data_IF_043365895581
#
_entry.id   IF_043365895581
#
_cell.length_a   1.000
_cell.length_b   1.000
_cell.length_c   1.000
_cell.angle_alpha   90.00
_cell.angle_beta   90.00
_cell.angle_gamma   90.00
#
_symmetry.space_group_name_H-M   'P 1'
#
loop_
_entity.id
_entity.type
_entity.pdbx_description
1 polymer ?
#
# COMPACT_ATOMS: atom_id res chain seq x y z
N UNK A 1 1.37 27.98 -22.74
CA UNK A 1 -0.30 27.24 -22.03
C UNK A 1 0.04 25.96 -22.86
N UNK A 2 -0.28 25.98 -24.31
CA UNK A 2 -0.80 24.39 -24.85
C UNK A 2 0.47 23.31 -24.87
N UNK A 3 2.03 23.92 -24.13
CA UNK A 3 3.34 23.29 -24.09
C UNK A 3 3.06 22.51 -22.60
N UNK A 4 2.78 23.65 -21.90
CA UNK A 4 2.61 23.16 -20.06
C UNK A 4 1.94 22.15 -19.73
N UNK A 5 0.08 22.02 -20.59
CA UNK A 5 -0.53 20.84 -20.42
C UNK A 5 -0.28 19.81 -20.93
N UNK A 6 0.37 19.91 -22.25
CA UNK A 6 1.11 18.45 -22.54
C UNK A 6 1.84 18.03 -21.96
N UNK A 7 2.77 18.89 -21.43
CA UNK A 7 4.06 18.57 -20.23
C UNK A 7 3.80 17.26 -19.43
N UNK A 8 2.26 18.28 -18.83
CA UNK A 8 2.00 17.74 -17.61
C UNK A 8 1.10 16.07 -17.69
N UNK A 9 0.30 16.31 -18.90
CA UNK A 9 -0.45 14.92 -19.64
C UNK A 9 0.72 14.11 -19.41
N UNK A 10 2.19 14.01 -20.27
CA UNK A 10 2.95 13.33 -20.50
C UNK A 10 3.94 13.04 -19.04
N UNK A 11 3.80 13.93 -17.79
CA UNK A 11 4.49 13.10 -16.90
C UNK A 11 3.24 12.18 -16.02
N UNK A 12 2.12 12.52 -16.08
CA UNK A 12 1.09 12.08 -15.26
C UNK A 12 1.17 10.29 -15.39
N UNK A 13 0.41 9.97 -16.94
CA UNK A 13 0.59 9.17 -18.07
C UNK A 13 1.82 8.29 -18.02
N UNK A 14 2.92 8.79 -17.64
CA UNK A 14 4.29 8.01 -17.30
C UNK A 14 4.28 7.66 -15.96
N UNK A 15 3.73 8.24 -14.80
CA UNK A 15 3.16 7.95 -13.61
C UNK A 15 2.31 6.87 -13.43
N UNK A 16 1.51 6.74 -14.24
CA UNK A 16 0.63 5.87 -14.33
C UNK A 16 0.91 4.31 -14.55
N UNK A 17 1.66 4.61 -15.80
CA UNK A 17 2.13 3.14 -16.97
C UNK A 17 3.10 2.68 -15.62
N UNK A 18 4.09 3.50 -15.11
CA UNK A 18 5.22 2.84 -14.53
C UNK A 18 4.62 1.78 -13.28
N UNK A 19 3.32 2.80 -12.61
CA UNK A 19 2.92 1.89 -11.48
C UNK A 19 1.76 1.24 -11.07
N UNK A 20 0.51 1.57 -12.24
CA UNK A 20 -0.37 1.15 -12.06
C UNK A 20 -0.67 -1.04 -11.89
N UNK A 21 0.16 -1.54 -13.09
CA UNK A 21 0.22 -2.76 -12.44
C UNK A 21 0.86 -3.25 -11.14
N UNK A 22 1.64 -2.55 -10.46
CA UNK A 22 1.77 -3.11 -9.25
C UNK A 22 0.54 -2.26 -8.03
N UNK A 23 0.25 -1.54 -8.37
CA UNK A 23 -0.97 -1.10 -7.54
C UNK A 23 -2.10 -1.95 -7.47
N UNK A 24 -2.33 -2.24 -8.88
CA UNK A 24 -3.42 -3.38 -9.06
C UNK A 24 -3.23 -4.88 -8.22
N UNK A 25 -2.29 -5.57 -8.65
CA UNK A 25 -1.69 -6.25 -7.85
C UNK A 25 -1.83 -6.38 -5.96
N UNK A 26 -1.65 -4.96 -5.72
CA UNK A 26 -2.10 -4.57 -4.40
C UNK A 26 -3.02 -4.51 -4.10
N UNK A 27 -3.91 -4.02 -4.63
CA UNK A 27 -5.45 -3.99 -4.81
C UNK A 27 -5.99 -4.99 -4.72
N UNK A 28 -5.51 -6.36 -5.47
CA UNK A 28 -5.82 -7.43 -5.70
C UNK A 28 -5.21 -8.28 -4.47
N UNK A 29 -4.33 -8.21 -3.83
CA UNK A 29 -4.34 -8.66 -2.55
C UNK A 29 -5.33 -8.55 -1.30
N UNK A 30 -6.09 -7.00 -1.00
CA UNK A 30 -7.14 -6.77 -0.22
C UNK A 30 -7.92 -7.24 -0.54
N UNK A 31 -8.64 -7.14 -1.98
CA UNK A 31 -10.25 -7.14 -2.37
C UNK A 31 -10.64 -8.61 -2.92
N UNK A 32 -9.31 -9.25 -3.18
CA UNK A 32 -9.54 -10.69 -4.18
C UNK A 32 -10.64 -10.71 -4.92
N UNK A 33 -10.81 -9.28 -5.40
CA UNK A 33 -11.54 -9.62 -6.89
C UNK A 33 -11.33 -8.68 -7.54
N UNK A 34 -11.45 -9.48 -9.23
CA UNK A 34 -10.29 -8.76 -10.29
C UNK A 34 -10.97 -6.96 -10.57
N UNK A 35 -12.55 -6.79 -10.54
CA UNK A 35 -13.21 -6.33 -11.00
C UNK A 35 -12.83 -4.45 -10.05
N UNK A 36 -13.21 -5.02 -8.38
CA UNK A 36 -13.32 -3.69 -7.88
C UNK A 36 -11.57 -3.67 -7.64
N UNK A 37 -10.77 -4.42 -7.57
CA UNK A 37 -9.10 -4.51 -7.75
C UNK A 37 -8.73 -3.19 -8.98
N UNK A 38 -9.52 -4.06 -9.99
CA UNK A 38 -9.41 -2.68 -11.08
C UNK A 38 -10.00 -1.51 -10.65
N UNK A 39 -11.45 -1.22 -10.44
CA UNK A 39 -11.89 0.13 -10.26
C UNK A 39 -11.19 1.08 -8.83
N UNK A 40 -10.59 0.85 -7.79
CA UNK A 40 -9.91 0.87 -6.95
C UNK A 40 -9.22 1.80 -7.06
N UNK A 41 -8.18 0.97 -8.51
CA UNK A 41 -6.84 1.73 -8.34
C UNK A 41 -7.15 2.68 -9.98
N UNK A 42 -7.91 2.39 -11.14
CA UNK A 42 -8.58 3.22 -11.65
C UNK A 42 -8.97 4.87 -10.69
N UNK A 43 -9.88 4.91 -9.95
CA UNK A 43 -10.56 5.49 -9.22
C UNK A 43 -9.32 6.24 -8.28
N UNK A 44 -8.45 5.76 -8.09
CA UNK A 44 -6.97 6.47 -7.53
C UNK A 44 -6.53 7.06 -8.23
N UNK A 45 -6.09 6.83 -9.44
CA UNK A 45 -5.59 7.85 -10.53
C UNK A 45 -6.42 8.65 -10.92
N UNK A 46 -7.70 8.47 -11.18
CA UNK A 46 -8.91 9.82 -11.68
C UNK A 46 -8.79 10.61 -10.67
N UNK A 47 -8.65 10.46 -9.12
CA UNK A 47 -7.99 11.36 -7.89
C UNK A 47 -7.17 12.55 -7.91
N UNK A 48 -6.42 11.34 -8.28
CA UNK A 48 -4.68 11.87 -7.87
C UNK A 48 -4.77 12.65 -9.31
N UNK A 49 -5.13 12.72 -10.69
CA UNK A 49 -5.09 13.45 -11.78
C UNK A 49 -5.90 15.21 -11.59
N UNK A 50 -7.27 15.06 -10.60
CA UNK A 50 -7.59 16.20 -10.73
C UNK A 50 -6.57 17.13 -9.46
N UNK A 51 -5.85 16.61 -8.89
CA UNK A 51 -5.08 17.30 -7.65
C UNK A 51 -3.24 17.18 -8.56
N UNK A 52 -3.22 16.59 -9.24
CA UNK A 52 -1.96 16.83 -10.43
C UNK A 52 -1.60 18.01 -10.58
N UNK A 53 -0.41 18.61 -9.84
CA UNK A 53 -0.34 20.16 -10.52
C UNK A 53 1.09 20.81 -11.27
N UNK A 54 1.20 18.99 -11.99
CA UNK A 54 2.95 19.18 -12.62
C UNK A 54 3.81 18.68 -12.25
N UNK A 55 3.98 18.18 -10.95
CA UNK A 55 5.01 17.82 -10.10
C UNK A 55 5.03 16.27 -9.87
N UNK A 56 5.79 15.35 -10.73
CA UNK A 56 5.46 13.72 -9.81
C UNK A 56 6.17 13.34 -8.71
N UNK A 57 6.75 14.42 -8.27
CA UNK A 57 8.01 14.12 -7.33
C UNK A 57 7.67 14.02 -5.58
N UNK A 58 6.40 14.09 -6.13
CA UNK A 58 5.58 13.93 -4.89
C UNK A 58 4.67 12.85 -4.86
N UNK A 59 4.75 11.73 -6.04
CA UNK A 59 3.98 10.63 -5.96
C UNK A 59 4.60 9.35 -6.20
N UNK A 60 6.07 9.63 -4.97
CA UNK A 60 6.76 8.13 -5.00
C UNK A 60 5.53 6.85 -4.70
N UNK A 61 6.14 5.79 -5.15
CA UNK A 61 5.24 4.61 -4.88
C UNK A 61 4.96 4.12 -3.59
N UNK A 62 5.41 4.68 -2.60
CA UNK A 62 4.87 4.56 -1.31
C UNK A 62 4.16 5.30 -1.10
N UNK A 63 3.59 6.51 -1.43
CA UNK A 63 2.75 7.59 -1.67
C UNK A 63 1.24 7.12 -1.96
N UNK A 64 1.79 6.21 -3.12
CA UNK A 64 0.83 5.78 -4.49
C UNK A 64 -0.22 4.41 -3.80
N UNK A 65 0.89 3.68 -3.08
CA UNK A 65 0.53 2.29 -2.35
C UNK A 65 -0.15 2.77 -1.25
N UNK A 66 -0.23 3.62 -0.29
CA UNK A 66 -1.24 4.15 0.75
C UNK A 66 -2.09 4.32 0.57
N UNK A 67 -2.27 5.26 -0.18
CA UNK A 67 -3.28 6.10 -1.40
C UNK A 67 -4.61 4.56 -1.85
N UNK A 68 -3.91 3.44 -2.43
CA UNK A 68 -4.66 2.20 -3.12
C UNK A 68 -4.89 1.34 -1.71
N UNK A 69 -3.90 1.07 -0.99
CA UNK A 69 -4.30 0.45 0.70
C UNK A 69 -5.52 1.28 0.96
N UNK A 70 -5.38 2.41 1.29
CA UNK A 70 -6.21 3.18 2.06
C UNK A 70 -7.40 3.43 1.21
N UNK A 71 -7.70 2.82 0.47
CA UNK A 71 -8.72 2.92 -0.52
C UNK A 71 -9.41 1.07 -0.41
N UNK A 72 -8.75 0.07 -0.61
CA UNK A 72 -8.92 -0.90 -0.36
C UNK A 72 -10.06 -0.92 0.92
N UNK A 73 -9.22 -0.50 2.07
CA UNK A 73 -9.71 -1.01 3.51
C UNK A 73 -10.89 -0.09 3.45
N UNK A 74 -11.26 1.20 3.23
CA UNK A 74 -12.47 1.79 3.34
C UNK A 74 -13.47 0.93 2.14
N UNK A 75 -12.93 0.54 0.82
CA UNK A 75 -13.75 -0.59 0.29
C UNK A 75 -14.35 -1.49 1.16
N UNK A 76 -13.52 -2.00 2.09
CA UNK A 76 -13.78 -3.66 2.31
C UNK A 76 -14.86 -3.26 3.52
N UNK A 77 -14.61 -2.04 3.97
CA UNK A 77 -15.39 -1.74 5.06
C UNK A 77 -16.95 -1.13 4.87
N UNK A 78 -16.69 -0.72 3.88
CA UNK A 78 -18.43 -0.50 3.31
C UNK A 78 -18.49 -1.75 2.92
N UNK A 79 -18.51 -3.14 2.21
CA UNK A 79 -19.12 -3.69 1.59
C UNK A 79 -19.51 -5.16 2.79
N UNK A 80 -19.00 -4.56 4.00
CA UNK A 80 -19.02 -5.25 5.02
C UNK A 80 -20.23 -4.56 6.22
N UNK A 81 -20.30 -3.34 5.81
CA UNK A 81 -21.32 -2.66 6.51
C UNK A 81 -22.52 -2.83 5.70
N UNK A 82 -22.24 -2.98 4.28
CA UNK A 82 -23.54 -3.73 3.10
C UNK A 82 -23.91 -5.19 3.48
N UNK A 83 -23.03 -5.90 3.81
CA UNK A 83 -23.41 -7.39 3.77
C UNK A 83 -23.90 -7.50 5.05
N UNK A 84 -23.32 -6.63 6.07
CA UNK A 84 -24.30 -6.84 7.69
C UNK A 84 -25.18 -5.77 7.73
N UNK A 85 -25.93 -5.15 6.71
CA UNK A 85 -27.62 -4.73 6.27
C UNK A 85 -27.78 -5.97 5.30
N UNK A 86 -27.45 -6.59 4.74
CA UNK A 86 -28.05 -7.22 3.39
C UNK A 86 -28.52 -8.39 4.44
N UNK A 87 -27.17 -9.23 5.11
CA UNK A 87 -27.39 -10.28 6.12
C UNK A 87 -28.84 -10.73 6.91
N UNK A 88 -29.52 -9.09 7.31
CA UNK A 88 -30.41 -8.66 8.07
C UNK A 88 -31.47 -8.58 6.90
N UNK A 89 -31.39 -8.73 5.69
CA UNK A 89 -32.32 -8.96 5.02
C UNK A 89 -32.39 -10.06 4.56
N UNK A 90 -31.57 -11.24 4.68
CA UNK A 90 -30.67 -12.24 3.68
C UNK A 90 -31.12 -13.37 4.90
N UNK A 91 -31.45 -13.29 6.42
CA UNK A 91 -31.35 -14.59 7.47
C UNK A 91 -32.48 -15.36 6.99
N UNK A 92 -33.29 -15.32 5.74
CA UNK A 92 -33.57 -16.86 5.04
C UNK A 92 -33.11 -17.21 4.17
N UNK A 93 -32.31 -18.20 4.68
CA UNK A 93 -31.36 -19.72 4.00
C UNK A 93 -29.98 -19.29 3.74
N UNK A 94 -29.49 -20.07 4.53
CA UNK A 94 -28.13 -21.13 4.12
C UNK A 94 -26.48 -20.41 4.30
N UNK A 95 -25.85 -20.91 5.63
CA UNK A 95 -24.75 -20.41 5.92
C UNK A 95 -23.83 -21.00 4.75
N UNK A 96 -22.93 -20.23 4.68
CA UNK A 96 -21.42 -20.23 4.17
C UNK A 96 -20.86 -18.43 4.05
N UNK A 97 -19.69 -18.34 4.12
CA UNK A 97 -18.37 -18.59 3.98
C UNK A 97 -17.41 -18.00 5.41
N UNK A 98 -17.30 -18.67 6.25
CA UNK A 98 -15.78 -17.80 7.41
C UNK A 98 -14.73 -18.43 6.46
N UNK A 99 -13.59 -17.20 5.79
CA UNK A 99 -12.24 -17.49 5.55
C UNK A 99 -11.23 -16.48 5.47
N UNK A 100 -12.06 -15.01 5.90
CA UNK A 100 -11.81 -13.70 5.62
C UNK A 100 -11.18 -12.84 6.89
N UNK A 101 -11.10 -13.55 8.63
CA UNK A 101 -10.90 -13.19 9.64
C UNK A 101 -9.17 -13.51 9.91
N UNK A 102 -8.70 -14.64 9.35
CA UNK A 102 -6.59 -14.75 9.54
C UNK A 102 -5.92 -13.91 8.78
N UNK A 103 -6.62 -13.32 7.59
CA UNK A 103 -5.56 -12.24 7.09
C UNK A 103 -5.87 -10.74 7.24
N UNK A 104 -6.99 -10.33 7.74
CA UNK A 104 -7.05 -9.33 8.78
C UNK A 104 -6.36 -8.83 9.97
N UNK A 105 -6.46 -9.80 10.86
CA UNK A 105 -5.20 -10.40 11.69
C UNK A 105 -3.90 -10.24 11.32
N UNK A 106 -3.44 -11.03 10.32
CA UNK A 106 -1.97 -11.18 10.11
C UNK A 106 -1.36 -9.63 9.41
N UNK A 107 -2.57 -8.66 8.86
CA UNK A 107 -1.99 -7.68 8.53
C UNK A 107 -1.58 -6.71 9.79
N UNK A 108 -2.94 -6.33 10.52
CA UNK A 108 -2.84 -6.29 11.75
C UNK A 108 -1.46 -6.57 12.78
N UNK A 109 -1.12 -7.67 12.73
CA UNK A 109 -0.26 -7.97 13.54
C UNK A 109 0.87 -7.71 12.91
N UNK A 110 1.31 -7.79 11.64
CA UNK A 110 2.27 -7.18 10.67
C UNK A 110 2.24 -5.47 11.12
N UNK A 111 1.17 -4.35 11.22
CA UNK A 111 1.42 -3.00 11.71
C UNK A 111 1.77 -2.69 13.08
N UNK A 112 1.33 -3.65 14.11
CA UNK A 112 1.87 -3.32 15.12
C UNK A 112 3.33 -4.20 15.34
N UNK A 113 3.84 -5.19 14.65
CA UNK A 113 5.24 -5.07 14.99
C UNK A 113 6.38 -3.65 14.01
N UNK A 114 5.77 -3.56 12.93
CA UNK A 114 6.02 -2.33 12.40
C UNK A 114 6.45 -1.17 13.46
N UNK A 115 5.20 -1.03 14.19
CA UNK A 115 5.08 0.33 15.06
C UNK A 115 5.92 -0.07 16.28
N UNK A 116 6.20 -1.62 16.76
CA UNK A 116 7.01 -1.37 17.73
C UNK A 116 8.55 -1.81 17.64
N UNK A 117 9.13 -1.38 16.24
CA UNK A 117 10.50 -1.56 15.94
C UNK A 117 11.27 -0.38 16.11
N UNK A 118 12.65 -0.11 16.77
CA UNK A 118 12.91 0.92 16.73
C UNK A 118 13.27 2.00 16.04
N UNK A 119 12.97 3.26 16.49
CA UNK A 119 12.23 4.58 15.71
C UNK A 119 13.16 4.78 14.34
N UNK A 120 14.92 4.39 14.57
CA UNK A 120 15.65 4.20 13.35
C UNK A 120 15.35 3.47 12.40
N UNK A 121 14.81 2.11 12.87
CA UNK A 121 14.55 0.77 12.21
C UNK A 121 12.67 1.39 11.11
N UNK A 122 12.54 2.04 12.13
CA UNK A 122 10.95 2.05 11.72
C UNK A 122 11.17 2.74 10.27
N UNK A 123 11.36 4.17 10.39
CA UNK A 123 12.03 5.21 10.19
C UNK A 123 12.82 4.78 8.51
N UNK A 124 13.96 4.17 8.54
CA UNK A 124 14.14 3.34 7.63
C UNK A 124 13.06 2.26 6.92
N UNK A 125 12.36 1.89 6.99
CA UNK A 125 11.21 0.99 6.70
C UNK A 125 10.45 1.42 5.91
N UNK A 126 10.00 2.83 6.62
CA UNK A 126 8.77 4.07 6.18
C UNK A 126 9.81 4.74 4.66
N UNK A 127 10.96 5.29 4.89
CA UNK A 127 10.92 5.83 4.14
C UNK A 127 11.28 4.70 2.74
N UNK A 128 11.59 3.86 3.03
CA UNK A 128 12.24 2.80 1.55
C UNK A 128 11.16 2.25 1.22
N UNK A 129 10.11 1.69 2.13
CA UNK A 129 9.35 0.89 1.38
C UNK A 129 7.64 1.41 1.39
N UNK A 130 7.16 2.53 2.49
CA UNK A 130 6.33 3.56 2.34
C UNK A 130 6.14 4.73 1.70
N UNK A 131 7.52 5.44 1.77
CA UNK A 131 8.03 6.22 0.99
C UNK A 131 8.96 6.31 -0.43
N UNK A 132 9.26 5.13 -0.87
CA UNK A 132 9.99 5.00 -1.85
C UNK A 132 11.38 5.26 -1.99
N UNK A 133 12.05 5.96 -1.41
CA UNK A 133 13.20 6.47 -1.14
C UNK A 133 14.15 5.61 -1.44
N UNK A 134 15.27 5.65 -2.58
CA UNK A 134 16.36 5.26 -2.54
C UNK A 134 17.36 4.59 -1.23
N UNK A 135 17.97 3.97 -0.67
CA UNK A 135 19.05 3.67 0.13
C UNK A 135 19.65 4.73 0.41
N UNK A 136 20.42 5.29 -1.07
CA UNK A 136 21.67 6.67 -0.90
C UNK A 136 20.79 7.84 -0.17
N UNK A 137 19.55 7.85 -0.89
CA UNK A 137 18.52 9.26 0.01
C UNK A 137 18.30 8.93 1.57
N UNK A 138 17.69 7.54 1.71
CA UNK A 138 17.84 7.57 3.17
C UNK A 138 19.04 8.02 4.18
N UNK A 139 20.01 7.04 3.43
CA UNK A 139 21.41 7.25 4.39
C UNK A 139 21.74 8.76 4.55
N UNK A 140 21.50 9.62 3.27
CA UNK A 140 22.15 11.09 3.56
C UNK A 140 21.10 11.64 4.36
N UNK A 141 19.68 11.79 4.28
CA UNK A 141 19.00 12.09 5.62
C UNK A 141 19.22 11.74 7.39
N UNK A 142 20.20 10.34 7.10
CA UNK A 142 20.59 9.70 8.07
C UNK A 142 21.75 10.13 9.09
N UNK A 143 22.13 10.81 7.97
CA UNK A 143 23.84 10.73 8.02
C UNK A 143 24.52 9.47 8.46
N UNK A 144 24.44 8.25 7.59
CA UNK A 144 24.54 7.03 7.83
C UNK A 144 25.49 6.89 6.42
N UNK A 145 26.21 5.40 6.21
CA UNK A 145 26.18 4.81 4.90
C UNK A 145 25.30 4.42 4.72
N UNK A 146 24.93 4.14 3.34
CA UNK A 146 24.33 3.00 2.46
C UNK A 146 23.87 1.74 3.17
N UNK A 147 25.29 1.23 3.33
CA UNK A 147 25.05 -0.26 3.99
C UNK A 147 24.87 -0.08 5.79
N UNK A 148 24.61 0.94 6.07
CA UNK A 148 23.64 1.51 7.28
C UNK A 148 21.84 1.30 7.62
N UNK A 149 21.78 1.59 6.32
CA UNK A 149 19.97 0.94 5.60
C UNK A 149 19.80 -0.12 5.73
N UNK A 150 20.92 -1.03 4.48
CA UNK A 150 20.59 -2.08 4.43
C UNK A 150 20.69 -3.08 5.64
N UNK A 151 21.84 -2.55 7.08
CA UNK A 151 21.37 -2.98 8.18
C UNK A 151 20.41 -2.69 8.88
N UNK A 152 19.88 -1.94 8.87
CA UNK A 152 18.42 -1.31 9.64
C UNK A 152 17.24 -2.07 8.72
N UNK A 153 17.50 -1.99 7.28
CA UNK A 153 16.14 -3.37 6.37
C UNK A 153 16.48 -4.82 6.87
N UNK A 154 17.50 -5.30 7.28
CA UNK A 154 17.84 -7.00 7.57
C UNK A 154 17.52 -7.01 8.53
N UNK A 155 17.36 -5.66 9.81
CA UNK A 155 16.90 -5.81 10.86
C UNK A 155 15.50 -6.17 11.02
N UNK A 156 14.80 -4.80 10.46
CA UNK A 156 13.45 -4.99 10.18
C UNK A 156 12.94 -6.39 9.27
N UNK A 157 13.39 -6.68 8.59
CA UNK A 157 13.25 -8.11 7.73
C UNK A 157 13.38 -9.34 8.88
N UNK A 158 14.43 -9.34 10.19
CA UNK A 158 14.32 -10.41 10.87
C UNK A 158 13.57 -10.43 11.96
N UNK A 159 13.44 -9.12 12.31
CA UNK A 159 12.21 -8.95 13.02
C UNK A 159 10.44 -9.69 12.82
N UNK A 160 10.09 -8.77 11.54
CA UNK A 160 9.01 -9.66 10.59
C UNK A 160 9.19 -11.24 11.03
N UNK A 161 10.36 -11.58 10.51
CA UNK A 161 10.35 -13.33 10.22
C UNK A 161 9.88 -13.77 11.43
N UNK A 162 10.70 -13.44 12.48
CA UNK A 162 11.12 -13.57 14.31
C UNK A 162 9.51 -14.16 14.42
N UNK A 163 8.38 -12.93 14.20
CA UNK A 163 7.24 -13.06 14.46
C UNK A 163 6.27 -13.22 14.17
N UNK A 164 6.33 -13.83 12.52
CA UNK A 164 5.89 -14.77 11.63
C UNK A 164 6.20 -16.23 11.77
N UNK A 165 7.02 -16.50 12.71
CA UNK A 165 7.59 -17.93 12.60
C UNK A 165 7.73 -18.66 11.27
N UNK A 166 8.29 -17.88 10.16
CA UNK A 166 8.49 -18.38 8.88
C UNK A 166 9.71 -19.17 9.21
N UNK A 167 9.80 -20.74 9.69
CA UNK A 167 11.05 -21.77 9.08
C UNK A 167 11.26 -21.87 7.75
N UNK A 168 12.64 -21.89 8.00
CA UNK A 168 13.43 -21.82 6.72
C UNK A 168 13.38 -23.79 5.95
N UNK A 169 12.09 -23.51 5.08
CA UNK A 169 12.16 -24.53 4.54
C UNK A 169 13.73 -24.78 3.31
#
# INVERSE_FOLDING_TARGET
MATDEINKRNQFKELFEQNYSKLYYVALTFVKDEEDAHDIVSDFFASLWEQYDGDATLYKYGYLYRGVQRRCIDFIRHSKVKDRYSEIYLSETIPFFCEDEKEDERLKKIEKIINDMPDKTKFVVDQCYLEGRKYVEVAEMMSISREGVRKHITKALNILRSAFNVEKK
#
